data_IF_857132576960
#
_entry.id   IF_857132576960
#
_cell.length_a   1.000
_cell.length_b   1.000
_cell.length_c   1.000
_cell.angle_alpha   90.00
_cell.angle_beta   90.00
_cell.angle_gamma   90.00
#
_symmetry.space_group_name_H-M   'P 1'
#
loop_
_entity.id
_entity.type
_entity.pdbx_description
1 polymer ?
#
# COMPACT_ATOMS: atom_id res chain seq x y z
N UNK A 1 13.25 66.14 41.72
CA UNK A 1 13.98 64.75 41.76
C UNK A 1 14.63 64.15 40.60
N UNK A 2 15.96 63.72 41.01
CA UNK A 2 16.17 62.99 39.13
C UNK A 2 15.77 61.63 39.39
N UNK A 3 15.13 61.44 38.02
CA UNK A 3 14.87 59.86 37.93
C UNK A 3 16.59 58.90 37.47
N UNK A 4 16.00 57.76 38.01
CA UNK A 4 17.49 57.07 37.87
C UNK A 4 17.34 56.37 36.91
N UNK A 5 18.71 55.57 36.66
CA UNK A 5 18.66 54.56 35.31
C UNK A 5 17.72 53.15 35.56
N UNK A 6 17.46 52.83 36.45
CA UNK A 6 16.46 51.84 37.39
C UNK A 6 15.11 52.20 37.33
N UNK A 7 14.97 53.33 37.71
CA UNK A 7 13.21 53.60 37.20
C UNK A 7 13.04 53.82 35.89
N UNK A 8 14.00 54.53 35.33
CA UNK A 8 13.71 54.34 33.45
C UNK A 8 13.39 53.20 32.90
N UNK A 9 14.30 52.44 33.21
CA UNK A 9 14.57 51.07 32.66
C UNK A 9 13.11 50.19 32.93
N UNK A 10 12.98 50.20 34.44
CA UNK A 10 11.70 49.46 34.66
C UNK A 10 10.33 50.15 34.30
N UNK A 11 10.19 51.74 34.12
CA UNK A 11 8.97 52.31 33.46
C UNK A 11 9.19 52.27 31.67
N UNK A 12 9.81 51.79 31.43
CA UNK A 12 10.66 51.74 29.87
C UNK A 12 9.31 49.88 29.53
N UNK A 13 10.40 49.01 30.34
CA UNK A 13 10.00 47.93 30.47
C UNK A 13 8.11 47.65 30.25
N UNK A 14 7.40 48.54 31.27
CA UNK A 14 6.23 48.34 31.64
C UNK A 14 5.20 49.13 30.46
N UNK A 15 5.64 50.35 29.94
CA UNK A 15 5.55 50.90 29.34
C UNK A 15 5.25 50.01 28.24
N UNK A 16 6.42 49.46 27.55
CA UNK A 16 6.61 48.02 26.40
C UNK A 16 5.26 47.31 26.84
N UNK A 17 5.61 46.58 27.76
CA UNK A 17 4.28 45.25 27.87
C UNK A 17 3.05 45.82 27.87
N UNK A 18 2.62 47.45 28.05
CA UNK A 18 1.29 47.81 27.92
C UNK A 18 1.27 47.76 26.41
N UNK A 19 2.18 48.36 25.89
CA UNK A 19 2.22 48.88 24.35
C UNK A 19 2.05 47.62 23.77
N UNK A 20 2.17 46.41 24.03
CA UNK A 20 1.77 44.87 23.53
C UNK A 20 1.02 44.63 24.17
N UNK A 21 0.63 44.48 25.34
CA UNK A 21 -0.73 43.83 25.35
C UNK A 21 -1.83 44.16 24.64
N UNK A 22 -2.13 45.38 24.45
CA UNK A 22 -3.37 46.14 24.20
C UNK A 22 -3.55 45.91 22.32
N UNK A 23 -2.53 45.46 21.70
CA UNK A 23 -3.12 44.91 20.13
C UNK A 23 -2.77 43.17 20.28
N UNK A 24 -3.92 42.69 19.67
CA UNK A 24 -3.70 41.51 19.57
C UNK A 24 -3.44 41.60 18.20
N UNK A 25 -1.96 40.97 18.22
CA UNK A 25 -1.79 40.85 16.71
C UNK A 25 -2.36 39.70 16.08
N UNK A 26 -3.36 40.14 15.27
CA UNK A 26 -4.08 39.37 14.49
C UNK A 26 -3.08 39.05 13.40
N UNK A 27 -2.30 37.84 13.66
CA UNK A 27 -1.77 36.99 12.32
C UNK A 27 -2.76 36.78 11.29
N UNK A 28 -2.17 38.01 10.72
CA UNK A 28 -3.16 38.06 9.18
C UNK A 28 -2.41 36.98 8.48
N UNK A 29 -2.17 35.67 8.89
CA UNK A 29 -1.85 34.84 8.22
C UNK A 29 -3.29 34.38 7.56
N UNK A 30 -4.05 34.67 6.41
CA UNK A 30 -4.63 34.17 5.45
C UNK A 30 -4.08 32.63 5.71
N UNK A 31 -5.23 32.25 6.67
CA UNK A 31 -4.94 30.66 6.91
C UNK A 31 -4.88 29.81 5.63
N UNK A 32 -4.18 29.48 4.05
CA UNK A 32 -4.25 28.82 3.24
C UNK A 32 -5.43 28.25 3.79
N UNK A 33 -6.80 27.86 3.02
CA UNK A 33 -8.03 26.98 3.32
C UNK A 33 -7.14 25.90 3.45
N UNK A 34 -7.05 24.95 4.83
CA UNK A 34 -6.62 23.54 4.91
C UNK A 34 -6.47 22.94 3.38
N UNK A 35 -4.95 22.85 3.14
CA UNK A 35 -4.80 22.61 1.37
C UNK A 35 -6.05 20.61 1.19
N UNK A 36 -5.89 20.41 2.11
CA UNK A 36 -7.51 19.34 2.17
C UNK A 36 -8.98 19.78 2.00
N UNK A 37 -9.30 21.09 1.95
CA UNK A 37 -10.50 21.36 2.09
C UNK A 37 -11.52 20.99 0.75
N UNK A 38 -12.48 20.63 0.68
CA UNK A 38 -12.93 20.05 -0.32
C UNK A 38 -12.89 18.90 -0.96
N UNK A 39 -11.92 17.85 -0.40
CA UNK A 39 -11.34 16.80 -0.66
C UNK A 39 -12.34 15.91 -0.35
N UNK A 40 -12.21 14.64 -1.26
CA UNK A 40 -12.79 13.21 -0.49
C UNK A 40 -11.83 13.00 0.33
N UNK A 41 -11.77 12.45 1.24
CA UNK A 41 -10.86 11.72 2.87
C UNK A 41 -11.44 10.00 2.93
N UNK A 42 -10.05 9.52 3.04
CA UNK A 42 -10.99 8.22 3.42
C UNK A 42 -9.36 7.04 4.16
N UNK A 43 -9.75 6.69 5.01
CA UNK A 43 -8.75 6.05 5.63
C UNK A 43 -7.77 4.27 4.97
N UNK A 44 -6.88 4.30 5.14
CA UNK A 44 -6.45 2.69 4.58
C UNK A 44 -4.92 2.78 5.90
N UNK A 45 -4.57 1.20 5.24
CA UNK A 45 -3.33 1.12 6.02
C UNK A 45 -1.94 0.45 5.18
N UNK A 46 -1.19 1.31 5.97
CA UNK A 46 0.10 1.53 5.28
C UNK A 46 0.80 -0.33 4.95
N UNK A 47 1.03 -0.31 3.53
CA UNK A 47 0.77 -1.44 2.99
C UNK A 47 2.45 -2.58 2.71
N UNK A 48 3.44 -1.37 3.76
CA UNK A 48 4.73 -1.78 3.90
C UNK A 48 5.01 -3.10 4.84
N UNK A 49 5.25 -2.36 6.03
CA UNK A 49 5.95 -3.60 7.12
C UNK A 49 4.95 -4.09 8.15
N UNK A 50 4.64 -5.04 8.89
CA UNK A 50 3.90 -5.24 9.78
C UNK A 50 3.59 -4.50 10.69
N UNK A 51 3.60 -3.33 11.10
CA UNK A 51 3.34 -2.49 12.09
C UNK A 51 2.03 -2.03 11.83
N UNK A 52 1.30 -1.99 10.83
CA UNK A 52 -0.17 -1.48 10.57
C UNK A 52 -0.31 0.12 10.93
N UNK A 53 0.34 1.40 10.48
CA UNK A 53 0.36 2.48 10.52
C UNK A 53 -1.19 2.62 9.79
N UNK A 54 -1.93 3.89 10.14
CA UNK A 54 -2.71 3.96 9.69
C UNK A 54 -2.79 5.39 8.81
N UNK A 55 -3.64 5.66 7.81
CA UNK A 55 -3.38 6.37 7.69
C UNK A 55 -4.59 7.31 6.44
N UNK A 56 -4.55 8.54 5.96
CA UNK A 56 -5.37 9.40 5.67
C UNK A 56 -5.13 9.35 3.69
N UNK A 57 -6.38 8.84 2.84
CA UNK A 57 -6.10 9.47 1.84
C UNK A 57 -6.94 10.10 1.47
N UNK A 58 -6.24 11.41 0.73
CA UNK A 58 -7.90 12.62 0.28
C UNK A 58 -7.29 12.27 -1.50
N UNK A 59 -8.52 12.62 -1.87
CA UNK A 59 -8.84 12.42 -3.21
C UNK A 59 -9.79 13.56 -3.99
N UNK A 60 -9.88 13.61 -5.26
CA UNK A 60 -10.60 14.86 -6.25
C UNK A 60 -10.40 14.09 -7.26
N UNK A 61 -11.78 14.41 -7.97
CA UNK A 61 -11.79 13.45 -9.25
C UNK A 61 -11.59 11.99 -9.26
N UNK A 62 -11.69 11.66 -8.47
CA UNK A 62 -10.65 9.61 -8.63
C UNK A 62 -9.23 9.78 -7.94
N UNK A 63 -8.83 10.65 -8.61
CA UNK A 63 -7.19 10.84 -8.12
C UNK A 63 -6.88 11.38 -6.92
N UNK A 64 -5.70 10.46 -6.39
CA UNK A 64 -4.83 10.82 -4.84
C UNK A 64 -4.61 11.96 -4.95
N UNK A 65 -4.48 13.04 -4.53
CA UNK A 65 -3.88 14.13 -4.26
C UNK A 65 -3.23 14.23 -2.78
N UNK A 66 -3.36 13.63 -1.75
CA UNK A 66 -2.09 13.73 -1.25
C UNK A 66 -2.39 11.85 -0.28
N UNK A 67 -1.70 11.68 0.31
CA UNK A 67 -1.50 10.68 1.75
C UNK A 67 -0.97 10.74 2.72
N UNK A 68 -1.38 10.90 3.94
CA UNK A 68 -0.59 11.58 5.34
C UNK A 68 -0.77 10.37 6.47
N UNK A 69 -0.74 10.29 7.70
CA UNK A 69 -0.79 9.86 8.79
C UNK A 69 -2.07 10.11 9.33
N UNK A 70 -2.92 8.82 9.86
CA UNK A 70 -3.84 8.76 10.24
C UNK A 70 -3.87 9.32 12.03
N UNK A 71 -3.65 10.35 12.28
CA UNK A 71 -3.60 11.31 13.64
C UNK A 71 -4.48 10.18 14.92
N UNK A 72 -5.60 9.78 14.28
CA UNK A 72 -6.44 9.53 15.35
C UNK A 72 -6.20 8.07 15.45
N UNK A 73 -5.29 7.02 14.34
CA UNK A 73 -5.08 5.60 14.74
C UNK A 73 -4.00 5.18 15.41
N UNK A 74 -4.70 4.72 16.85
CA UNK A 74 -3.98 4.26 17.67
C UNK A 74 -2.38 4.26 17.58
N UNK A 75 -1.68 3.60 17.29
CA UNK A 75 -0.40 2.58 16.81
C UNK A 75 0.60 3.96 16.35
N UNK A 76 0.11 4.95 15.39
CA UNK A 76 1.25 5.79 14.79
C UNK A 76 1.00 7.06 15.46
N UNK A 77 -0.45 8.00 15.94
CA UNK A 77 -0.78 8.44 15.99
C UNK A 77 -0.76 9.70 15.35
N UNK A 78 -0.29 9.52 13.74
CA UNK A 78 -0.03 10.45 12.32
C UNK A 78 1.40 10.41 12.16
N UNK A 79 2.27 9.41 12.89
CA UNK A 79 3.26 9.86 12.41
C UNK A 79 3.46 8.26 11.63
N UNK A 80 4.79 8.48 10.36
CA UNK A 80 5.39 7.90 9.36
C UNK A 80 6.86 7.77 9.37
N UNK A 81 7.06 6.51 8.88
CA UNK A 81 8.59 6.28 8.47
C UNK A 81 8.90 6.97 6.81
N UNK A 82 9.44 6.85 6.20
CA UNK A 82 10.27 7.44 5.12
C UNK A 82 9.22 6.37 4.14
N UNK A 83 8.80 5.59 4.11
CA UNK A 83 8.57 4.73 3.21
C UNK A 83 6.76 4.84 3.01
N UNK A 84 6.02 4.72 4.46
CA UNK A 84 4.98 5.26 4.96
C UNK A 84 4.56 7.07 4.09
N UNK A 85 5.53 7.83 4.27
CA UNK A 85 5.14 9.14 4.56
C UNK A 85 5.41 8.96 2.38
N UNK A 86 6.32 8.51 2.09
CA UNK A 86 6.49 8.24 0.53
C UNK A 86 5.21 7.66 -0.62
N UNK A 87 4.36 7.22 0.03
CA UNK A 87 3.70 6.52 -0.73
C UNK A 87 2.58 7.05 -1.73
N UNK A 88 2.45 8.10 -1.49
CA UNK A 88 1.69 9.29 -2.66
C UNK A 88 2.81 8.66 -4.11
N UNK A 89 3.69 8.62 -4.06
CA UNK A 89 4.67 8.66 -4.71
C UNK A 89 4.79 7.15 -5.62
N UNK A 90 4.18 5.86 -4.95
CA UNK A 90 3.65 5.00 -5.27
C UNK A 90 2.14 4.71 -6.35
N UNK A 91 1.47 5.51 -5.27
CA UNK A 91 0.09 5.73 -5.66
C UNK A 91 0.32 6.54 -7.33
N UNK A 92 0.65 7.66 -7.06
CA UNK A 92 0.94 8.70 -8.75
C UNK A 92 2.12 8.60 -9.01
N UNK A 93 3.27 7.36 -9.41
CA UNK A 93 3.78 7.29 -10.46
C UNK A 93 3.66 6.62 -12.02
N UNK A 94 4.55 7.58 -12.62
CA UNK A 94 4.42 7.26 -13.89
C UNK A 94 5.14 5.78 -14.54
N UNK A 95 5.87 5.20 -13.65
CA UNK A 95 6.50 4.02 -14.22
C UNK A 95 5.74 2.59 -13.41
N UNK A 96 4.04 3.09 -13.35
CA UNK A 96 3.25 1.98 -13.07
C UNK A 96 2.52 1.17 -14.21
N UNK A 97 3.08 0.19 -14.62
CA UNK A 97 2.71 -0.67 -15.19
C UNK A 97 0.95 -0.49 -15.85
N UNK A 98 0.50 0.20 -16.63
CA UNK A 98 -1.29 0.57 -17.07
C UNK A 98 -1.50 -0.42 -17.67
N UNK A 99 -1.32 -1.41 -18.37
CA UNK A 99 -1.56 -2.52 -19.59
C UNK A 99 -1.04 -3.89 -19.87
N UNK A 100 -1.48 -4.73 -19.98
CA UNK A 100 -0.83 -6.08 -20.09
C UNK A 100 0.63 -6.00 -21.08
N UNK A 101 1.14 -6.53 -20.54
CA UNK A 101 2.63 -6.47 -21.48
C UNK A 101 2.91 -8.22 -21.68
N UNK A 102 2.91 -8.19 -23.08
CA UNK A 102 3.34 -9.74 -23.07
C UNK A 102 4.47 -10.20 -24.15
N UNK A 103 5.00 -11.32 -23.43
CA UNK A 103 6.65 -11.64 -24.06
C UNK A 103 6.68 -13.00 -24.62
N UNK A 104 6.87 -12.89 -26.03
CA UNK A 104 6.50 -14.45 -26.73
C UNK A 104 7.83 -15.03 -26.50
N UNK A 105 7.84 -16.38 -26.85
CA UNK A 105 9.01 -17.21 -26.14
C UNK A 105 9.86 -17.13 -27.59
N UNK A 106 11.51 -16.48 -26.81
CA UNK A 106 12.59 -16.49 -27.76
C UNK A 106 12.54 -14.97 -27.73
N UNK A 107 11.41 -13.82 -27.91
CA UNK A 107 11.63 -12.69 -27.95
C UNK A 107 12.14 -12.14 -27.15
N UNK A 108 12.97 -10.89 -27.31
CA UNK A 108 13.48 -9.67 -26.58
C UNK A 108 13.03 -8.69 -26.08
N UNK A 109 11.35 -9.01 -26.67
CA UNK A 109 10.55 -7.31 -26.42
C UNK A 109 8.74 -8.26 -25.97
N UNK A 110 8.63 -6.88 -25.28
CA UNK A 110 7.24 -7.01 -24.58
C UNK A 110 6.01 -6.44 -25.66
N UNK A 111 5.25 -6.89 -25.78
CA UNK A 111 3.93 -6.09 -26.95
C UNK A 111 2.85 -5.85 -25.97
N UNK A 112 1.85 -5.15 -26.25
CA UNK A 112 1.12 -4.64 -25.72
C UNK A 112 -0.31 -5.29 -25.81
N UNK A 113 -1.32 -5.53 -25.08
CA UNK A 113 -2.80 -6.73 -25.12
C UNK A 113 -3.59 -6.25 -24.45
N UNK A 114 -4.39 -6.75 -24.97
CA UNK A 114 -6.30 -6.54 -23.94
C UNK A 114 -6.04 -7.10 -22.55
N UNK A 115 -6.60 -6.88 -21.84
CA UNK A 115 -7.24 -8.35 -20.74
C UNK A 115 -7.84 -9.07 -20.85
N UNK A 116 -8.84 -9.15 -22.23
CA UNK A 116 -9.70 -10.00 -22.12
C UNK A 116 -8.95 -11.46 -23.20
N UNK A 117 -7.95 -11.13 -24.21
CA UNK A 117 -6.58 -11.54 -24.63
C UNK A 117 -5.66 -12.32 -23.42
N UNK A 118 -5.31 -11.74 -22.66
CA UNK A 118 -4.36 -12.37 -21.37
C UNK A 118 -5.47 -13.49 -20.25
N UNK A 119 -6.51 -12.82 -20.15
CA UNK A 119 -7.30 -13.75 -19.18
C UNK A 119 -7.41 -15.03 -19.96
N UNK A 120 -7.98 -15.05 -20.56
CA UNK A 120 -8.49 -16.07 -21.77
C UNK A 120 -6.95 -17.10 -22.16
N UNK A 121 -5.58 -16.43 -22.70
CA UNK A 121 -4.49 -16.75 -22.74
C UNK A 121 -4.40 -17.32 -21.38
N UNK A 122 -4.20 -17.01 -20.21
CA UNK A 122 -3.54 -17.70 -19.25
C UNK A 122 -4.39 -18.59 -18.58
N UNK A 123 -5.06 -18.61 -18.97
CA UNK A 123 -6.53 -19.45 -18.27
C UNK A 123 -6.27 -20.97 -19.51
N UNK A 124 -6.61 -20.81 -20.67
CA UNK A 124 -5.47 -22.19 -21.78
C UNK A 124 -4.82 -23.00 -20.92
N UNK A 125 -3.41 -22.44 -20.90
CA UNK A 125 -2.36 -22.20 -20.28
C UNK A 125 -2.17 -23.30 -18.82
N UNK A 126 -2.70 -22.80 -18.03
CA UNK A 126 -3.19 -23.31 -16.68
C UNK A 126 -3.84 -24.64 -16.71
N UNK A 127 -5.12 -24.29 -18.27
CA UNK A 127 -5.94 -25.80 -18.07
C UNK A 127 -4.90 -26.80 -19.13
N UNK A 128 -4.50 -26.29 -20.09
CA UNK A 128 -3.53 -27.50 -20.62
C UNK A 128 -2.48 -28.10 -19.79
N UNK A 129 -2.14 -27.16 -19.29
CA UNK A 129 -1.00 -27.63 -18.09
C UNK A 129 -1.50 -28.15 -17.26
N UNK A 130 -2.32 -28.51 -16.41
CA UNK A 130 -3.44 -28.80 -15.41
C UNK A 130 -3.40 -30.49 -16.19
N UNK A 131 -4.10 -30.26 -17.28
CA UNK A 131 -5.04 -31.31 -17.94
C UNK A 131 -3.53 -32.62 -17.87
N UNK A 132 -2.56 -32.11 -18.49
CA UNK A 132 -1.23 -33.00 -18.68
C UNK A 132 -0.70 -33.40 -17.51
N UNK A 133 -0.52 -32.85 -16.39
CA UNK A 133 -0.20 -32.75 -15.12
C UNK A 133 -0.53 -33.32 -14.10
N UNK A 134 -1.48 -33.29 -14.17
CA UNK A 134 -2.68 -33.50 -12.78
C UNK A 134 -2.87 -35.59 -12.82
N UNK A 135 -2.34 -35.96 -11.53
CA UNK A 135 -2.32 -37.42 -10.68
C UNK A 135 -3.40 -37.43 -9.80
N UNK A 136 -4.44 -38.22 -10.29
CA UNK A 136 -5.41 -38.39 -9.41
C UNK A 136 -5.05 -39.03 -8.44
N UNK A 137 -4.14 -40.57 -8.84
CA UNK A 137 -3.33 -40.88 -7.50
C UNK A 137 -1.78 -41.30 -7.54
N UNK A 138 -1.57 -41.88 -6.81
CA UNK A 138 -0.08 -41.87 -6.22
C UNK A 138 0.31 -43.34 -5.63
N UNK A 139 1.68 -43.69 -6.09
CA UNK A 139 2.23 -45.00 -5.06
C UNK A 139 3.36 -44.72 -4.32
N UNK A 140 2.97 -44.43 -2.95
CA UNK A 140 4.22 -44.20 -1.76
C UNK A 140 5.26 -44.77 -2.12
N UNK A 141 6.39 -44.67 -2.33
CA UNK A 141 7.87 -45.20 -2.09
C UNK A 141 8.07 -45.85 -1.17
N UNK A 142 7.27 -45.94 -0.09
CA UNK A 142 8.03 -46.57 1.15
C UNK A 142 7.00 -47.46 1.76
N UNK A 143 5.82 -47.75 1.33
CA UNK A 143 5.21 -48.92 1.60
C UNK A 143 4.68 -49.43 0.47
N UNK A 144 4.93 -48.75 -1.06
CA UNK A 144 4.17 -49.92 -2.11
C UNK A 144 2.49 -49.09 -2.27
N UNK A 145 2.06 -48.56 -1.26
CA UNK A 145 0.31 -48.46 -1.70
C UNK A 145 0.18 -46.97 -2.35
N UNK A 146 -1.32 -47.66 -2.92
CA UNK A 146 -1.57 -46.01 -3.66
C UNK A 146 -2.23 -45.51 -2.98
N UNK A 147 -2.21 -43.98 -3.21
CA UNK A 147 -3.26 -43.19 -2.65
C UNK A 147 -3.97 -41.69 -3.66
N UNK A 148 -5.17 -41.90 -2.80
CA UNK A 148 -5.70 -40.44 -4.17
C UNK A 148 -5.23 -39.37 -3.60
N UNK A 149 -4.59 -38.58 -4.95
CA UNK A 149 -3.56 -37.13 -4.33
C UNK A 149 -4.13 -36.04 -4.81
N UNK A 150 -4.74 -36.59 -5.83
CA UNK A 150 -6.01 -35.49 -6.95
C UNK A 150 -4.86 -33.68 -6.96
N UNK A 151 -3.68 -34.06 -7.47
CA UNK A 151 -2.89 -32.88 -6.98
C UNK A 151 -2.34 -32.63 -9.08
N UNK A 152 -1.53 -31.70 -9.28
CA UNK A 152 -0.76 -31.03 -10.88
C UNK A 152 0.57 -30.69 -9.86
N UNK A 153 1.71 -31.41 -10.61
CA UNK A 153 2.77 -31.04 -10.31
C UNK A 153 3.59 -30.02 -11.25
N UNK A 154 2.81 -29.47 -12.52
CA UNK A 154 3.40 -28.75 -13.09
C UNK A 154 2.79 -27.52 -13.19
N UNK A 155 2.75 -27.06 -11.68
CA UNK A 155 2.47 -25.54 -11.76
C UNK A 155 3.06 -25.43 -10.29
N UNK A 156 3.71 -24.29 -10.12
CA UNK A 156 3.64 -23.72 -8.77
C UNK A 156 2.90 -22.18 -8.58
N UNK A 157 2.66 -22.23 -7.38
CA UNK A 157 2.33 -20.56 -7.66
C UNK A 157 3.30 -19.82 -6.21
N UNK A 158 3.98 -18.58 -6.54
CA UNK A 158 4.50 -17.83 -5.34
C UNK A 158 3.33 -16.74 -5.30
N UNK A 159 3.23 -16.19 -4.19
CA UNK A 159 2.13 -15.37 -4.22
C UNK A 159 2.31 -14.68 -2.33
N UNK A 160 1.96 -13.84 -2.16
CA UNK A 160 2.32 -13.21 -1.12
C UNK A 160 1.54 -12.52 -0.24
N UNK A 161 2.36 -12.12 0.94
CA UNK A 161 1.66 -11.06 1.81
C UNK A 161 1.52 -9.64 1.68
N UNK A 162 1.49 -9.18 0.63
CA UNK A 162 1.49 -8.14 0.07
C UNK A 162 -0.27 -7.29 -0.66
N UNK A 163 -0.85 -8.86 -0.86
CA UNK A 163 -2.20 -9.17 -0.93
C UNK A 163 -3.28 -8.32 0.48
N UNK A 164 -4.50 -8.27 0.11
CA UNK A 164 -5.60 -7.56 1.27
C UNK A 164 -5.67 -9.76 2.04
N UNK A 165 -6.12 -9.82 2.73
CA UNK A 165 -6.48 -11.11 3.70
C UNK A 165 -7.52 -11.87 2.58
N UNK A 166 -8.38 -11.62 2.00
CA UNK A 166 -9.67 -11.85 1.58
C UNK A 166 -8.98 -12.38 0.00
N UNK A 167 -8.11 -11.79 -1.00
CA UNK A 167 -7.36 -12.13 -1.67
C UNK A 167 -6.38 -13.42 -1.84
N UNK A 168 -5.74 -13.61 -0.57
CA UNK A 168 -4.74 -14.24 0.12
C UNK A 168 -5.51 -15.70 -0.07
N UNK A 169 -6.60 -15.73 0.80
CA UNK A 169 -7.64 -16.32 1.10
C UNK A 169 -8.25 -17.13 -0.26
N UNK A 170 -9.07 -16.32 -1.38
CA UNK A 170 -9.52 -16.65 -2.92
C UNK A 170 -8.12 -17.25 -3.61
N UNK A 171 -7.00 -16.74 -3.62
CA UNK A 171 -5.78 -17.36 -4.45
C UNK A 171 -5.83 -18.59 -3.66
N UNK A 172 -5.35 -18.88 -2.43
CA UNK A 172 -4.98 -19.77 -1.77
C UNK A 172 -6.54 -20.95 -2.16
N UNK A 173 -7.14 -20.74 -2.11
CA UNK A 173 -8.32 -21.87 -2.53
C UNK A 173 -8.37 -22.07 -3.92
N UNK A 174 -8.49 -21.11 -5.01
CA UNK A 174 -8.14 -21.42 -6.71
C UNK A 174 -6.92 -22.05 -6.64
N UNK A 175 -5.63 -21.95 -5.94
CA UNK A 175 -4.29 -23.03 -6.28
C UNK A 175 -4.89 -24.19 -5.93
N UNK A 176 -5.39 -24.36 -4.95
CA UNK A 176 -5.89 -26.35 -4.17
C UNK A 176 -6.94 -26.51 -4.96
N UNK A 177 -8.03 -25.84 -5.42
CA UNK A 177 -9.29 -26.11 -6.44
C UNK A 177 -8.31 -26.47 -7.51
N UNK A 178 -7.44 -25.69 -8.63
CA UNK A 178 -6.40 -26.74 -9.42
C UNK A 178 -5.70 -27.64 -9.06
N UNK A 179 -5.95 -27.59 -8.59
CA UNK A 179 -4.95 -29.32 -7.40
C UNK A 179 -3.36 -29.03 -6.98
N UNK A 180 -3.04 -27.62 -7.34
CA UNK A 180 -1.36 -26.69 -6.97
C UNK A 180 -0.89 -27.66 -5.19
N UNK A 181 0.18 -28.60 -5.60
CA UNK A 181 0.32 -28.35 -4.08
C UNK A 181 1.96 -27.47 -4.03
N UNK A 182 2.33 -27.00 -4.93
CA UNK A 182 3.99 -26.24 -4.36
C UNK A 182 3.05 -24.96 -4.76
N UNK A 183 2.37 -24.53 -3.24
CA UNK A 183 1.98 -23.24 -3.10
C UNK A 183 2.89 -22.96 -2.17
N UNK A 184 3.48 -21.65 -2.29
CA UNK A 184 4.70 -20.68 -1.13
C UNK A 184 5.07 -19.29 -1.32
N UNK A 185 5.11 -18.85 -0.14
CA UNK A 185 5.34 -17.21 -0.07
C UNK A 185 6.81 -16.67 0.64
N UNK A 186 6.60 -15.45 1.12
CA UNK A 186 7.02 -14.89 1.77
C UNK A 186 7.51 -15.30 3.50
N UNK A 187 6.48 -15.83 4.10
CA UNK A 187 6.57 -16.58 5.40
C UNK A 187 7.25 -17.57 5.55
N UNK A 188 7.49 -18.71 4.21
CA UNK A 188 8.38 -19.46 4.13
C UNK A 188 10.23 -19.45 4.85
N UNK A 189 10.07 -18.07 5.09
CA UNK A 189 11.82 -17.36 5.13
C UNK A 189 11.51 -16.59 6.00
#
# INVERSE_FOLDING_TARGET
>A
MAVSRREFLQGGAVAAALALSGKKAEAAVDSPLMRTKGLKSSTTICPFCAVGCGLVVHTKGGKVVNIEGDTEHPINQGALCSKGSALFQVANNERRLQKVMYRAPGSDKFVEKSWDWAMERISEKMKETRDRTFKAKEINKKDSKEYLVNRTEGMAFLGGAGLDNEECYLWSKFARSMGVANLEHQARI
#
